data_IF_604495755970
#
_entry.id   IF_604495755970
#
_cell.length_a   1.000
_cell.length_b   1.000
_cell.length_c   1.000
_cell.angle_alpha   90.00
_cell.angle_beta   90.00
_cell.angle_gamma   90.00
#
_symmetry.space_group_name_H-M   'P 1'
#
loop_
_entity.id
_entity.type
_entity.pdbx_description
1 polymer ?
#
# COMPACT_ATOMS: atom_id res chain seq x y z
N UNK A 1 1.46 12.99 16.75
CA UNK A 1 0.48 12.18 16.97
C UNK A 1 1.32 10.75 17.61
N UNK A 2 0.44 10.22 18.64
CA UNK A 2 0.68 8.94 19.17
C UNK A 2 -0.50 8.17 18.81
N UNK A 3 -0.60 6.85 19.01
CA UNK A 3 -1.55 5.68 19.30
C UNK A 3 -1.82 5.57 20.53
N UNK A 4 -3.35 5.90 20.75
CA UNK A 4 -3.74 5.44 22.12
C UNK A 4 -3.88 4.09 21.99
N UNK A 5 -3.64 3.65 22.97
CA UNK A 5 -3.84 2.02 23.24
C UNK A 5 -5.51 1.45 23.68
N UNK A 6 -6.01 2.58 24.57
CA UNK A 6 -7.52 2.27 24.66
C UNK A 6 -8.79 2.42 23.35
N UNK A 7 -8.12 2.53 22.45
CA UNK A 7 -8.95 2.75 20.73
C UNK A 7 -9.05 1.79 19.72
N UNK A 8 -8.03 0.74 20.56
CA UNK A 8 -7.35 -0.63 19.93
C UNK A 8 -8.84 -1.66 19.83
N UNK A 9 -9.56 -2.11 19.00
CA UNK A 9 -10.22 -3.25 19.15
C UNK A 9 -9.79 -4.68 18.82
N UNK A 10 -10.63 -5.04 18.19
CA UNK A 10 -10.34 -6.81 17.71
C UNK A 10 -9.74 -6.81 16.20
N UNK A 11 -9.05 -7.50 16.20
CA UNK A 11 -7.99 -8.02 15.24
C UNK A 11 -9.36 -8.20 14.13
N UNK A 12 -9.22 -7.44 13.35
CA UNK A 12 -9.79 -7.57 11.93
C UNK A 12 -9.23 -8.52 10.89
N UNK A 13 -7.74 -7.90 10.33
CA UNK A 13 -6.83 -9.55 9.29
C UNK A 13 -5.49 -9.21 9.39
N UNK A 14 -5.16 -10.26 9.26
CA UNK A 14 -3.78 -10.47 9.10
C UNK A 14 -3.03 -10.62 7.70
N UNK A 15 -2.38 -9.85 7.09
CA UNK A 15 -1.73 -9.24 5.65
C UNK A 15 -0.70 -9.55 5.58
N UNK A 16 0.45 -9.80 4.57
CA UNK A 16 1.12 -10.07 4.27
C UNK A 16 2.37 -9.28 5.14
N UNK A 17 2.64 -7.98 5.26
CA UNK A 17 3.24 -7.05 6.05
C UNK A 17 2.72 -6.48 7.42
N UNK A 18 1.32 -6.89 7.65
CA UNK A 18 0.61 -5.79 8.57
C UNK A 18 -0.65 -6.95 9.32
N UNK A 19 -0.07 -6.20 10.72
CA UNK A 19 -1.64 -6.73 11.53
C UNK A 19 -2.33 -5.52 11.64
N UNK A 20 -4.01 -5.96 11.37
CA UNK A 20 -5.19 -4.95 10.88
C UNK A 20 -6.02 -5.20 11.84
N UNK A 21 -6.40 -4.13 13.15
CA UNK A 21 -6.97 -3.89 14.01
C UNK A 21 -8.05 -2.74 13.58
N UNK A 22 -9.55 -2.92 13.95
CA UNK A 22 -10.14 -2.25 14.35
C UNK A 22 -9.92 -0.93 15.24
N UNK A 23 -9.85 0.02 14.93
CA UNK A 23 -9.29 1.53 15.98
C UNK A 23 -10.24 2.79 16.33
N UNK A 24 -10.77 3.30 17.23
CA UNK A 24 -11.87 3.83 17.31
C UNK A 24 -13.05 3.95 16.46
N UNK A 25 -13.49 4.83 16.24
CA UNK A 25 -14.65 4.78 15.38
C UNK A 25 -14.56 5.06 13.93
N UNK A 26 -14.39 4.15 12.92
CA UNK A 26 -14.18 4.15 11.96
C UNK A 26 -13.04 3.99 11.23
N UNK A 27 -11.73 3.47 12.20
CA UNK A 27 -10.25 3.83 11.63
C UNK A 27 -9.77 1.96 11.59
N UNK A 28 -8.69 1.81 11.37
CA UNK A 28 -7.85 0.39 11.18
C UNK A 28 -6.69 1.27 11.64
N UNK A 29 -6.21 0.36 12.67
CA UNK A 29 -4.68 0.40 13.20
C UNK A 29 -3.70 -0.88 12.43
N UNK A 30 -2.53 -0.45 11.55
CA UNK A 30 -2.06 -1.38 10.86
C UNK A 30 -0.38 -1.60 11.38
N UNK A 31 -0.07 -2.80 11.90
CA UNK A 31 1.33 -2.83 13.10
C UNK A 31 1.77 -3.48 11.75
N UNK A 32 3.11 -3.08 11.10
CA UNK A 32 3.57 -3.96 10.64
C UNK A 32 4.73 -4.79 11.29
N UNK A 33 4.84 -6.57 10.69
CA UNK A 33 5.01 -7.54 11.14
C UNK A 33 5.91 -8.43 9.80
N UNK A 34 6.14 -8.20 8.82
CA UNK A 34 6.38 -8.74 7.89
C UNK A 34 7.90 -8.89 7.78
N UNK A 35 8.80 -9.32 6.68
CA UNK A 35 9.91 -9.75 6.31
C UNK A 35 10.88 -8.35 6.37
N UNK A 36 10.14 -6.84 6.16
CA UNK A 36 11.16 -5.84 6.14
C UNK A 36 11.37 -5.55 7.47
N UNK A 37 10.40 -5.45 8.13
CA UNK A 37 10.85 -5.35 9.80
C UNK A 37 11.53 -6.31 10.55
N UNK A 38 11.33 -7.54 9.92
CA UNK A 38 12.36 -8.61 10.41
C UNK A 38 14.18 -8.50 10.31
N UNK A 39 14.00 -8.19 8.49
CA UNK A 39 15.39 -8.18 8.60
C UNK A 39 16.51 -6.27 7.98
N UNK A 40 15.31 -5.37 8.40
CA UNK A 40 16.09 -4.20 8.46
C UNK A 40 15.25 -3.24 9.24
N UNK A 41 14.45 -3.52 10.22
CA UNK A 41 13.67 -2.77 11.00
C UNK A 41 13.72 -0.96 10.62
N UNK A 42 15.00 -0.46 11.29
CA UNK A 42 15.50 0.61 11.09
C UNK A 42 14.77 1.60 9.48
N UNK A 43 15.69 0.88 8.82
CA UNK A 43 15.81 1.31 7.41
C UNK A 43 14.25 1.04 6.67
N UNK A 44 13.75 -0.09 7.11
CA UNK A 44 12.20 0.36 6.87
C UNK A 44 11.09 1.18 7.36
N UNK A 45 11.19 1.33 8.42
CA UNK A 45 10.47 2.49 9.24
C UNK A 45 10.94 3.80 8.56
N UNK A 46 12.38 4.48 8.46
CA UNK A 46 12.79 5.26 7.78
C UNK A 46 12.10 5.20 6.17
N UNK A 47 11.98 4.08 5.78
CA UNK A 47 11.60 4.73 4.36
C UNK A 47 10.00 4.81 4.02
N UNK A 48 9.59 4.57 5.04
CA UNK A 48 7.78 4.68 5.06
C UNK A 48 7.47 5.84 5.47
N UNK A 49 8.70 6.76 6.44
CA UNK A 49 8.41 7.88 6.85
C UNK A 49 8.60 9.02 5.79
N UNK A 50 9.63 8.72 5.13
CA UNK A 50 10.12 8.91 3.77
C UNK A 50 9.14 9.27 2.63
N UNK A 51 8.63 7.93 2.49
CA UNK A 51 8.42 7.69 1.00
C UNK A 51 6.53 8.07 1.51
N UNK A 52 6.15 8.13 2.30
CA UNK A 52 4.14 8.52 2.70
C UNK A 52 4.08 10.18 1.93
N UNK A 53 4.87 11.17 2.24
CA UNK A 53 4.52 12.10 1.97
C UNK A 53 5.03 12.21 0.46
N UNK A 54 5.75 11.67 -0.60
CA UNK A 54 5.67 11.52 -1.99
C UNK A 54 4.76 10.69 -2.25
N UNK A 55 4.50 10.15 -1.88
CA UNK A 55 3.13 8.72 -2.02
C UNK A 55 1.48 10.02 -1.90
N UNK A 56 1.25 10.54 -1.07
CA UNK A 56 0.18 11.46 -0.83
C UNK A 56 0.71 12.67 -1.21
N UNK A 57 1.46 13.32 -2.14
CA UNK A 57 1.60 14.46 -3.06
C UNK A 57 1.14 13.45 -4.54
N UNK A 58 0.99 12.23 -5.19
CA UNK A 58 0.84 12.18 -6.44
C UNK A 58 -0.13 11.41 -6.04
N UNK A 59 -0.53 10.93 -5.29
CA UNK A 59 -1.81 9.46 -5.31
C UNK A 59 -2.77 9.79 -4.22
N UNK A 60 -2.96 11.11 -3.83
CA UNK A 60 -3.31 11.98 -2.31
C UNK A 60 -4.96 11.70 -2.38
N UNK A 61 -5.35 11.89 -3.80
CA UNK A 61 -7.20 12.04 -4.22
C UNK A 61 -7.80 10.44 -4.14
N UNK A 62 -6.66 9.69 -4.48
CA UNK A 62 -7.15 7.92 -4.20
C UNK A 62 -7.26 7.33 -2.88
N UNK A 63 -5.96 8.09 -1.47
CA UNK A 63 -6.30 7.80 -0.43
C UNK A 63 -7.88 7.85 0.14
N UNK A 64 -7.58 7.22 1.07
CA UNK A 64 -8.55 7.59 2.27
C UNK A 64 -7.79 8.64 3.00
N UNK A 65 -8.52 8.96 4.35
CA UNK A 65 -7.64 9.77 5.36
C UNK A 65 -6.91 8.86 5.57
N UNK A 66 -5.09 8.94 6.31
CA UNK A 66 -4.41 8.06 6.47
C UNK A 66 -3.25 8.90 7.04
N UNK A 67 -2.60 8.22 7.69
CA UNK A 67 -1.47 8.77 9.28
C UNK A 67 -0.43 7.42 9.03
N UNK A 68 0.45 7.72 8.64
CA UNK A 68 2.19 6.87 9.36
C UNK A 68 1.97 7.85 10.26
N UNK A 69 2.26 6.59 12.08
CA UNK A 69 2.44 7.49 13.13
C UNK A 69 3.83 7.22 13.75
N UNK A 70 5.13 7.37 13.55
CA UNK A 70 6.48 7.20 13.95
C UNK A 70 6.52 6.83 15.46
N UNK A 71 6.85 5.61 15.76
CA UNK A 71 7.05 5.51 17.37
C UNK A 71 8.82 4.76 17.88
N UNK A 72 8.52 4.42 19.23
CA UNK A 72 9.36 3.52 19.56
C UNK A 72 9.17 2.37 19.96
N UNK A 73 9.32 1.41 19.80
CA UNK A 73 8.77 0.33 21.05
C UNK A 73 10.27 -0.85 20.94
N UNK A 74 10.39 -0.78 21.90
CA UNK A 74 11.75 -1.40 22.91
C UNK A 74 13.16 -0.83 22.29
N UNK A 75 12.92 0.61 23.24
CA UNK A 75 14.01 1.11 22.47
C UNK A 75 14.69 0.98 20.48
N UNK A 76 14.01 0.71 20.06
CA UNK A 76 13.98 0.44 18.17
C UNK A 76 12.62 0.90 17.49
N UNK A 77 13.26 2.62 16.18
CA UNK A 77 11.75 2.54 15.64
C UNK A 77 10.95 1.60 14.81
N UNK A 78 9.74 2.34 15.24
CA UNK A 78 8.63 1.31 14.93
C UNK A 78 7.58 2.76 14.38
N UNK A 79 6.45 1.93 13.56
CA UNK A 79 5.93 3.10 13.15
C UNK A 79 4.06 2.09 13.19
N UNK A 80 3.22 2.77 13.23
CA UNK A 80 1.74 2.38 12.88
C UNK A 80 1.11 3.15 11.67
N UNK A 81 0.24 2.39 10.73
CA UNK A 81 -0.81 2.69 9.59
C UNK A 81 -1.86 3.41 10.82
N UNK A 82 -2.42 4.82 10.65
CA UNK A 82 -3.88 5.01 10.73
C UNK A 82 -4.35 5.12 10.01
N UNK A 83 -5.75 4.61 9.12
CA UNK A 83 -6.04 4.60 8.17
C UNK A 83 -7.72 4.55 8.51
N UNK A 84 -8.35 5.63 7.71
CA UNK A 84 -9.89 5.53 7.82
C UNK A 84 -10.82 4.35 6.84
N UNK A 85 -11.43 3.20 7.77
CA UNK A 85 -11.92 2.39 6.99
C UNK A 85 -12.96 2.85 5.57
N UNK A 86 -12.37 2.14 4.63
CA UNK A 86 -12.70 1.96 3.70
C UNK A 86 -13.77 0.92 2.76
N UNK A 87 -15.18 1.03 3.24
CA UNK A 87 -15.88 0.20 2.29
C UNK A 87 -15.94 -0.26 0.96
N UNK A 88 -15.83 -1.01 0.19
CA UNK A 88 -16.12 -1.91 -1.08
C UNK A 88 -16.09 -2.71 -1.14
N UNK A 89 -15.38 -2.88 -2.58
CA UNK A 89 -15.18 -4.44 -3.53
C UNK A 89 -14.12 -4.11 -3.86
N UNK A 90 -12.78 -5.44 -3.87
CA UNK A 90 -11.88 -4.99 -4.44
C UNK A 90 -12.13 -4.85 -6.03
N UNK A 91 -10.89 -3.97 -6.61
CA UNK A 91 -11.03 -3.68 -7.85
C UNK A 91 -10.61 -5.16 -9.07
N UNK A 92 -11.51 -5.55 -9.53
CA UNK A 92 -11.44 -6.77 -10.43
C UNK A 92 -11.11 -6.15 -11.88
N UNK A 93 -11.02 -7.28 -13.18
CA UNK A 93 -10.90 -6.82 -14.64
C UNK A 93 -12.19 -6.73 -15.23
N UNK A 94 -12.67 -6.98 -14.75
CA UNK A 94 -14.55 -6.85 -15.44
C UNK A 94 -15.40 -5.44 -14.42
N UNK A 95 -14.30 -4.83 -14.11
CA UNK A 95 -14.75 -3.45 -13.39
C UNK A 95 -14.43 -2.59 -14.77
N UNK A 96 -13.27 -2.70 -14.70
CA UNK A 96 -12.87 -1.74 -15.52
C UNK A 96 -13.41 -1.90 -17.66
N UNK A 97 -14.64 -2.62 -17.01
CA UNK A 97 -16.00 -2.28 -18.25
C UNK A 97 -16.63 -0.95 -17.99
N UNK A 98 -16.48 -0.63 -16.70
CA UNK A 98 -17.27 0.74 -16.41
C UNK A 98 -16.37 1.70 -16.68
N UNK A 99 -16.57 2.71 -17.88
CA UNK A 99 -15.97 3.99 -17.95
C UNK A 99 -15.33 4.88 -17.06
N UNK A 100 -16.04 5.13 -15.60
CA UNK A 100 -15.97 6.13 -14.69
C UNK A 100 -14.67 5.64 -14.13
N UNK A 101 -14.93 4.26 -13.87
CA UNK A 101 -13.83 3.61 -13.22
C UNK A 101 -12.61 3.25 -13.74
N UNK A 102 -12.81 3.00 -15.03
CA UNK A 102 -11.47 2.85 -16.46
C UNK A 102 -10.72 4.17 -16.12
N UNK A 103 -11.30 5.17 -16.17
CA UNK A 103 -10.36 6.70 -16.22
C UNK A 103 -9.87 6.93 -14.94
N UNK A 104 -10.32 6.38 -13.76
CA UNK A 104 -9.72 6.88 -12.58
C UNK A 104 -8.36 5.71 -12.71
N UNK A 105 -8.55 4.36 -13.03
CA UNK A 105 -7.65 3.65 -12.93
C UNK A 105 -6.82 4.13 -13.58
N UNK A 106 -7.09 4.25 -14.97
CA UNK A 106 -5.84 4.97 -15.69
C UNK A 106 -5.28 6.67 -15.32
N UNK A 107 -5.73 7.36 -14.70
CA UNK A 107 -5.05 8.22 -14.11
C UNK A 107 -4.54 7.97 -12.73
N UNK A 108 -4.84 7.04 -11.65
CA UNK A 108 -4.18 6.46 -10.81
C UNK A 108 -2.60 5.66 -11.48
N UNK A 109 -2.60 4.98 -12.64
CA UNK A 109 -1.45 4.37 -12.77
C UNK A 109 -0.55 5.23 -13.62
N UNK A 110 -1.39 6.30 -14.33
CA UNK A 110 -0.40 7.31 -15.36
C UNK A 110 0.53 8.37 -13.49
N UNK A 111 -0.22 8.69 -13.12
CA UNK A 111 0.17 9.43 -11.48
C UNK A 111 1.46 8.37 -10.88
N UNK A 112 1.20 6.73 -10.81
CA UNK A 112 2.47 5.93 -10.04
C UNK A 112 3.86 5.73 -11.00
N UNK A 113 3.31 6.51 -12.31
CA UNK A 113 4.24 6.38 -13.27
C UNK A 113 4.86 7.67 -13.46
N UNK A 114 4.29 8.20 -12.86
CA UNK A 114 5.29 10.02 -12.68
C UNK A 114 6.01 9.76 -11.88
N UNK A 115 5.37 9.60 -10.48
CA UNK A 115 5.98 8.99 -8.97
C UNK A 115 7.37 8.15 -9.11
N UNK A 116 7.31 6.96 -9.96
CA UNK A 116 8.29 6.00 -10.55
C UNK A 116 9.06 7.10 -10.83
N UNK A 117 9.26 7.37 -12.39
CA UNK A 117 10.16 8.19 -12.44
C UNK A 117 10.96 9.03 -11.89
N UNK A 118 10.38 10.02 -11.41
CA UNK A 118 10.85 11.19 -10.58
C UNK A 118 11.80 10.40 -9.64
N UNK A 119 11.41 9.87 -8.35
CA UNK A 119 11.46 9.45 -7.60
C UNK A 119 12.21 8.10 -6.77
N UNK A 120 12.19 6.92 -8.09
CA UNK A 120 12.22 5.47 -7.95
C UNK A 120 11.17 4.72 -7.04
N UNK A 121 10.11 5.21 -6.78
CA UNK A 121 8.98 4.86 -6.11
C UNK A 121 8.07 4.09 -6.67
N UNK A 122 7.00 3.14 -6.46
CA UNK A 122 6.48 2.45 -7.09
C UNK A 122 5.46 2.07 -6.30
N UNK A 123 4.21 2.36 -6.38
CA UNK A 123 2.72 1.98 -4.96
C UNK A 123 2.87 0.36 -5.39
N UNK A 124 2.30 -0.56 -4.16
CA UNK A 124 1.97 -1.94 -4.64
C UNK A 124 0.34 -1.54 -4.54
N UNK A 125 -0.01 -2.01 -6.29
CA UNK A 125 -1.26 -2.03 -6.86
C UNK A 125 -1.60 -3.54 -6.25
N UNK A 126 -0.88 -4.65 -6.59
CA UNK A 126 -1.47 -5.55 -6.45
C UNK A 126 -1.12 -6.72 -5.03
N UNK A 127 -1.03 -5.88 -3.58
CA UNK A 127 -0.42 -7.18 -2.86
C UNK A 127 0.60 -8.19 -3.18
N UNK A 128 1.39 -8.56 -2.41
CA UNK A 128 2.35 -9.78 -2.26
C UNK A 128 1.21 -10.67 -2.68
N UNK A 129 0.55 -11.29 -2.13
CA UNK A 129 -0.18 -12.66 -2.45
C UNK A 129 -1.18 -12.63 -4.00
N UNK A 130 -1.58 -11.38 -3.92
CA UNK A 130 -2.17 -11.70 -5.68
C UNK A 130 -0.55 -11.84 -6.76
N UNK A 131 0.53 -10.95 -6.11
CA UNK A 131 1.67 -11.22 -7.21
C UNK A 131 2.14 -12.70 -7.20
N UNK A 132 1.97 -13.19 -6.09
CA UNK A 132 2.82 -14.78 -5.64
C UNK A 132 2.07 -15.59 -6.11
N UNK A 133 0.61 -15.18 -5.90
CA UNK A 133 -0.57 -16.17 -6.62
C UNK A 133 -0.71 -16.15 -7.76
N UNK A 134 -0.26 -14.85 -8.83
CA UNK A 134 -0.37 -15.15 -10.06
C UNK A 134 -1.75 -14.54 -10.73
N UNK A 135 -2.49 -13.71 -9.66
CA UNK A 135 -3.70 -13.69 -9.84
C UNK A 135 -3.86 -12.01 -10.48
N UNK A 136 -3.76 -11.58 -12.46
CA UNK A 136 -3.45 -10.58 -12.65
C UNK A 136 -4.66 -9.89 -13.08
N UNK A 137 -6.07 -10.52 -12.70
CA UNK A 137 -6.77 -10.33 -13.07
C UNK A 137 -7.63 -9.57 -11.28
N UNK A 138 -7.18 -9.64 -10.56
CA UNK A 138 -7.28 -8.43 -9.04
C UNK A 138 -6.14 -7.20 -8.79
N UNK A 139 -6.86 -6.22 -8.69
CA UNK A 139 -5.50 -5.42 -7.84
C UNK A 139 -6.19 -5.41 -6.43
N UNK A 140 -5.69 -6.30 -5.68
CA UNK A 140 -5.82 -5.68 -4.21
C UNK A 140 -5.52 -5.07 -3.46
N UNK A 141 -5.11 -3.74 -3.70
CA UNK A 141 -4.76 -2.85 -2.89
C UNK A 141 -5.45 -1.88 -3.72
N UNK A 142 -6.54 -1.97 -4.19
CA UNK A 142 -7.32 -1.00 -4.61
C UNK A 142 -8.81 -1.50 -4.60
N UNK A 143 -9.80 -0.57 -3.92
CA UNK A 143 -11.62 -0.67 -3.62
C UNK A 143 -12.11 0.52 -4.75
N UNK A 144 -13.28 -0.18 -5.11
CA UNK A 144 -14.47 0.54 -5.35
C UNK A 144 -15.34 0.55 -4.58
N UNK A 145 -15.54 1.83 -4.08
CA UNK A 145 -16.13 2.54 -3.17
C UNK A 145 -17.95 2.25 -3.89
N UNK A 146 -19.29 2.62 -2.90
CA UNK A 146 -20.06 2.19 -3.17
C UNK A 146 -20.99 3.33 -4.16
N UNK A 147 -19.98 4.47 -4.13
CA UNK A 147 -20.37 5.74 -5.12
C UNK A 147 -19.28 5.69 -6.17
N UNK A 148 -18.58 4.43 -6.87
CA UNK A 148 -17.69 4.23 -7.72
C UNK A 148 -16.44 4.91 -7.88
N UNK A 149 -15.91 5.29 -6.56
CA UNK A 149 -14.94 5.72 -6.56
C UNK A 149 -13.52 5.02 -6.77
N UNK A 150 -12.34 4.83 -7.19
CA UNK A 150 -11.46 4.37 -6.81
C UNK A 150 -10.40 4.81 -5.10
N UNK A 151 -10.37 3.68 -3.96
CA UNK A 151 -9.71 4.11 -2.90
C UNK A 151 -8.63 3.21 -2.55
N UNK A 152 -7.37 3.44 -2.46
CA UNK A 152 -6.24 3.28 -1.68
C UNK A 152 -6.69 2.65 -0.15
N UNK A 153 -6.36 1.19 -0.22
CA UNK A 153 -6.23 0.42 0.75
C UNK A 153 -5.43 -0.02 1.51
N UNK A 154 -4.19 0.24 1.05
CA UNK A 154 -2.51 -0.19 1.37
C UNK A 154 -1.44 0.76 0.65
N UNK A 155 -0.85 1.01 1.80
CA UNK A 155 0.36 2.29 1.51
C UNK A 155 2.00 1.64 1.12
N UNK A 156 1.56 0.09 0.89
CA UNK A 156 3.06 -0.37 0.46
C UNK A 156 4.00 0.61 -0.57
N UNK A 157 5.08 0.85 -0.26
CA UNK A 157 5.81 1.11 -1.43
C UNK A 157 7.24 0.27 -1.93
N UNK A 158 7.54 -0.05 -3.28
CA UNK A 158 8.41 -0.31 -3.83
C UNK A 158 9.38 0.45 -3.98
N UNK A 159 10.75 0.79 -3.06
CA UNK A 159 11.98 1.29 -3.73
C UNK A 159 12.27 0.54 -4.83
N UNK A 160 12.63 1.16 -6.14
CA UNK A 160 13.39 0.61 -7.44
C UNK A 160 14.94 0.66 -7.08
N UNK A 161 15.92 1.57 -6.24
CA UNK A 161 16.64 1.64 -5.93
C UNK A 161 17.37 1.35 -5.02
N UNK A 162 18.41 0.34 -4.40
CA UNK A 162 18.62 -0.04 -3.41
C UNK A 162 19.40 0.83 -2.65
N UNK A 163 18.54 1.12 -1.48
CA UNK A 163 19.41 2.54 -1.04
C UNK A 163 19.02 1.78 0.66
N UNK A 164 20.18 1.13 0.97
CA UNK A 164 20.56 0.38 2.24
C UNK A 164 19.66 -0.63 2.88
N UNK A 165 18.65 -1.19 1.62
CA UNK A 165 18.03 -2.74 1.69
C UNK A 165 18.60 -3.93 1.67
N UNK A 166 18.55 -4.82 2.45
CA UNK A 166 19.11 -5.97 2.12
C UNK A 166 19.00 -6.29 0.40
N UNK A 167 19.93 -7.03 0.35
CA UNK A 167 19.89 -7.54 -1.62
C UNK A 167 18.74 -8.47 -1.31
N UNK A 168 18.66 -9.23 -0.91
CA UNK A 168 16.96 -9.75 -0.73
C UNK A 168 15.63 -9.51 -0.54
N UNK A 169 15.63 -8.76 -0.14
CA UNK A 169 14.41 -7.67 -0.23
C UNK A 169 14.39 -6.60 -1.15
N UNK A 170 14.99 -6.27 -2.03
CA UNK A 170 15.38 -5.43 -2.79
C UNK A 170 15.26 -6.19 -4.08
N UNK A 171 15.39 -7.66 -4.28
CA UNK A 171 15.78 -8.16 -5.42
C UNK A 171 13.73 -8.82 -5.60
N UNK A 172 13.59 -9.19 -4.28
CA UNK A 172 11.78 -9.53 -4.19
C UNK A 172 10.87 -8.25 -4.93
N UNK A 173 11.63 -7.01 -4.14
CA UNK A 173 11.14 -5.75 -4.63
C UNK A 173 10.84 -5.43 -6.38
N UNK A 174 12.06 -5.55 -6.78
CA UNK A 174 12.16 -5.26 -8.20
C UNK A 174 11.09 -6.60 -8.74
N UNK A 175 11.12 -8.11 -8.65
CA UNK A 175 10.60 -8.76 -9.07
C UNK A 175 9.04 -8.71 -9.02
N UNK A 176 8.43 -8.08 -8.31
CA UNK A 176 7.32 -7.90 -7.64
C UNK A 176 6.73 -6.54 -8.65
N UNK A 177 7.45 -5.48 -8.77
CA UNK A 177 7.26 -4.32 -9.46
C UNK A 177 7.39 -4.96 -11.13
N UNK A 178 8.45 -5.62 -11.63
CA UNK A 178 8.55 -5.87 -12.95
C UNK A 178 7.38 -6.96 -13.37
N UNK A 179 6.76 -7.63 -11.96
CA UNK A 179 5.28 -8.55 -12.46
C UNK A 179 4.08 -7.38 -12.74
N UNK A 180 4.40 -6.94 -11.58
CA UNK A 180 3.19 -5.62 -11.10
C UNK A 180 3.18 -4.88 -12.95
N UNK A 181 4.00 -4.33 -12.99
CA UNK A 181 4.10 -3.61 -15.03
C UNK A 181 3.80 -4.51 -15.72
N UNK A 182 4.10 -5.85 -15.84
CA UNK A 182 3.14 -6.80 -16.97
C UNK A 182 1.51 -7.21 -16.29
N UNK A 183 1.20 -7.03 -15.42
CA UNK A 183 -0.29 -6.87 -14.99
C UNK A 183 -1.12 -5.82 -15.31
N UNK A 184 -0.48 -4.65 -15.13
CA UNK A 184 -0.71 -3.23 -15.56
C UNK A 184 -1.34 -3.23 -16.92
N UNK A 185 -0.35 -3.53 -17.90
CA UNK A 185 -0.05 -3.90 -19.18
C UNK A 185 -1.14 -4.06 -19.57
N UNK A 186 -2.07 -5.66 -18.99
CA UNK A 186 -2.66 -6.41 -18.84
C UNK A 186 -4.16 -5.97 -18.83
N UNK A 187 -4.23 -5.12 -17.93
CA UNK A 187 -5.46 -4.47 -17.17
C UNK A 187 -5.72 -3.12 -18.07
N UNK A 188 -4.96 -2.28 -18.92
CA UNK A 188 -4.90 -1.29 -19.60
C UNK A 188 -5.24 -1.32 -20.81
N UNK A 189 -5.22 -2.75 -21.72
CA UNK A 189 -5.56 -3.15 -23.05
C UNK A 189 -7.29 -2.93 -23.16
#
# INVERSE_FOLDING_TARGET
MQVDPSKKGKLFTVGGENIIHHYGNGYLLKSPIGIRIRLGKENFVNEVVTDFPILKKYLGEFLPEVSVVPQTQNNKPYFNILQKFVEGKVLCEKDLKNQEIKNQFVNLVKQNKEMEEEHKISWDFFGAESLFLGNKSKVANLFITPRNELKIIDIGTMRLERRGQPLLVWAIILWAHRRQKHYLDFLLR
#
